data_IF_308868156177
#
_entry.id   IF_308868156177
#
_cell.length_a   1.000
_cell.length_b   1.000
_cell.length_c   1.000
_cell.angle_alpha   90.00
_cell.angle_beta   90.00
_cell.angle_gamma   90.00
#
_symmetry.space_group_name_H-M   'P 1'
#
loop_
_entity.id
_entity.type
_entity.pdbx_description
1 polymer ?
#
# COMPACT_ATOMS: atom_id res chain seq x y z
N UNK A 1 52.63 -8.15 -24.58
CA UNK A 1 52.40 -7.03 -23.48
C UNK A 1 51.62 -6.38 -23.80
N UNK A 2 51.35 -5.91 -25.51
CA UNK A 2 50.45 -4.84 -25.87
C UNK A 2 49.14 -6.13 -26.20
N UNK A 3 49.54 -7.32 -26.85
CA UNK A 3 48.32 -8.19 -26.87
C UNK A 3 47.74 -8.56 -25.59
N UNK A 4 48.60 -8.91 -24.28
CA UNK A 4 47.94 -9.11 -23.28
C UNK A 4 46.47 -7.96 -22.73
N UNK A 5 47.49 -6.70 -23.27
CA UNK A 5 46.44 -5.11 -22.73
C UNK A 5 45.25 -4.96 -23.34
N UNK A 6 44.63 -5.27 -24.50
CA UNK A 6 43.98 -6.13 -25.44
C UNK A 6 43.27 -6.74 -25.19
N UNK A 7 43.09 -7.84 -24.86
CA UNK A 7 42.66 -9.00 -24.39
C UNK A 7 41.83 -8.71 -22.87
N UNK A 8 42.32 -7.82 -21.64
CA UNK A 8 42.15 -7.56 -20.86
C UNK A 8 41.00 -6.45 -20.79
N UNK A 9 41.51 -5.20 -21.94
CA UNK A 9 40.44 -4.04 -21.84
C UNK A 9 39.30 -4.76 -22.85
N UNK A 10 39.16 -5.76 -23.79
CA UNK A 10 38.01 -6.50 -24.41
C UNK A 10 37.16 -6.92 -23.19
N UNK A 11 38.00 -7.77 -22.53
CA UNK A 11 36.97 -8.28 -21.53
C UNK A 11 36.15 -7.70 -20.69
N UNK A 12 36.98 -6.68 -19.81
CA UNK A 12 36.84 -5.68 -19.08
C UNK A 12 35.44 -4.97 -19.42
N UNK A 13 35.56 -4.64 -20.96
CA UNK A 13 34.26 -3.72 -21.86
C UNK A 13 33.24 -4.83 -22.15
N UNK A 14 33.40 -6.16 -22.19
CA UNK A 14 32.43 -7.29 -21.85
C UNK A 14 31.36 -7.52 -20.72
N UNK A 15 32.31 -7.15 -19.85
CA UNK A 15 31.67 -7.55 -18.12
C UNK A 15 31.28 -6.38 -17.98
N UNK A 16 31.37 -5.30 -18.56
CA UNK A 16 30.61 -3.80 -18.26
C UNK A 16 29.53 -3.77 -19.13
N UNK A 17 29.61 -4.17 -20.19
CA UNK A 17 28.32 -4.58 -21.19
C UNK A 17 27.32 -5.32 -20.87
N UNK A 18 27.70 -6.68 -20.30
CA UNK A 18 26.39 -7.88 -19.29
C UNK A 18 26.10 -6.90 -18.72
N UNK A 19 26.66 -6.58 -17.48
CA UNK A 19 26.47 -6.11 -16.11
C UNK A 19 25.61 -4.72 -16.65
N UNK A 20 25.04 -4.04 -17.79
CA UNK A 20 24.88 -2.62 -18.23
C UNK A 20 23.12 -3.25 -18.42
N UNK A 21 23.33 -4.19 -19.57
CA UNK A 21 22.46 -5.11 -19.91
C UNK A 21 21.74 -5.51 -18.62
N UNK A 22 21.83 -6.56 -18.03
CA UNK A 22 21.93 -7.10 -16.66
C UNK A 22 20.64 -5.76 -15.78
N UNK A 23 21.18 -5.15 -15.34
CA UNK A 23 20.66 -4.41 -14.42
C UNK A 23 19.59 -3.23 -15.40
N UNK A 24 19.97 -2.89 -16.53
CA UNK A 24 18.34 -2.80 -17.46
C UNK A 24 17.46 -3.51 -17.15
N UNK A 25 18.01 -5.39 -17.39
CA UNK A 25 17.01 -6.03 -17.27
C UNK A 25 16.22 -6.35 -16.03
N UNK A 26 16.66 -5.86 -14.81
CA UNK A 26 16.37 -5.94 -13.61
C UNK A 26 15.11 -4.73 -13.76
N UNK A 27 15.85 -3.37 -13.96
CA UNK A 27 14.79 -2.31 -13.81
C UNK A 27 13.40 -2.36 -14.73
N UNK A 28 13.54 -3.15 -15.96
CA UNK A 28 12.57 -3.24 -16.75
C UNK A 28 11.81 -4.12 -15.76
N UNK A 29 12.24 -5.16 -15.37
CA UNK A 29 11.60 -6.32 -14.89
C UNK A 29 10.63 -5.66 -13.66
N UNK A 30 11.16 -4.84 -12.49
CA UNK A 30 10.84 -4.03 -11.38
C UNK A 30 9.45 -3.03 -11.94
N UNK A 31 9.87 -2.55 -12.84
CA UNK A 31 8.46 -1.63 -13.73
C UNK A 31 7.68 -2.32 -13.99
N UNK A 32 7.97 -3.34 -14.74
CA UNK A 32 6.52 -4.04 -15.40
C UNK A 32 5.59 -4.79 -13.99
N UNK A 33 6.58 -5.40 -12.98
CA UNK A 33 5.85 -6.00 -12.07
C UNK A 33 5.05 -4.55 -11.21
N UNK A 34 5.99 -3.53 -10.81
CA UNK A 34 5.16 -2.49 -10.41
C UNK A 34 3.72 -1.72 -11.34
N UNK A 35 3.99 -2.11 -12.03
CA UNK A 35 2.74 -1.34 -12.92
C UNK A 35 1.60 -2.08 -12.62
N UNK A 36 1.80 -3.64 -12.85
CA UNK A 36 0.88 -4.88 -13.08
C UNK A 36 0.37 -5.18 -11.46
N UNK A 37 0.74 -4.76 -10.34
CA UNK A 37 0.56 -4.55 -9.37
C UNK A 37 0.34 -3.35 -9.13
N UNK A 38 0.32 -2.23 -9.39
CA UNK A 38 -0.54 -0.86 -9.09
C UNK A 38 -2.11 -0.86 -9.55
N UNK A 39 -1.96 -1.53 -11.57
CA UNK A 39 -3.25 -2.11 -11.91
C UNK A 39 -4.40 -2.72 -10.83
N UNK A 40 -3.86 -3.71 -10.65
CA UNK A 40 -4.29 -5.22 -9.97
C UNK A 40 -4.76 -4.45 -8.74
N UNK A 41 -4.35 -3.50 -7.95
CA UNK A 41 -4.76 -2.71 -6.51
C UNK A 41 -5.30 -1.91 -6.99
N UNK A 42 -5.90 -1.21 -8.49
CA UNK A 42 -6.52 -0.03 -8.37
C UNK A 42 -7.60 -0.59 -9.04
N UNK A 43 -8.00 -1.82 -9.33
CA UNK A 43 -9.39 -3.02 -9.73
C UNK A 43 -9.83 -3.51 -8.44
N UNK A 44 -8.88 -3.79 -7.36
CA UNK A 44 -9.23 -4.74 -6.39
C UNK A 44 -9.91 -3.94 -5.47
N UNK A 45 -9.25 -3.05 -5.49
CA UNK A 45 -9.49 -1.94 -4.50
C UNK A 45 -11.00 -0.76 -4.95
N UNK A 46 -10.87 -0.70 -5.94
CA UNK A 46 -12.01 -0.42 -6.64
C UNK A 46 -13.53 -1.18 -6.81
N UNK A 47 -13.24 -2.00 -7.02
CA UNK A 47 -14.34 -3.44 -6.63
C UNK A 47 -14.77 -3.44 -5.03
N UNK A 48 -13.95 -3.76 -3.75
CA UNK A 48 -14.12 -3.55 -2.80
C UNK A 48 -14.54 -2.31 -2.56
N UNK A 49 -14.47 -1.77 -2.60
CA UNK A 49 -14.85 -0.25 -2.15
C UNK A 49 -16.36 0.01 -2.58
N UNK A 50 -16.90 -0.40 -4.29
CA UNK A 50 -17.63 -0.55 -4.59
C UNK A 50 -19.22 -1.81 -3.75
N UNK A 51 -18.64 -2.70 -3.42
CA UNK A 51 -19.16 -3.49 -2.91
C UNK A 51 -19.57 -3.37 -1.57
N UNK A 52 -18.75 -2.93 -1.01
CA UNK A 52 -19.00 -1.78 0.52
C UNK A 52 -20.03 -1.01 0.73
N UNK A 53 -19.88 -0.13 -0.65
CA UNK A 53 -20.72 0.90 -0.51
C UNK A 53 -22.16 0.97 -1.25
N UNK A 54 -22.42 -0.47 -1.48
CA UNK A 54 -23.87 -1.14 -1.87
C UNK A 54 -23.84 -0.37 -3.35
N UNK A 55 -22.72 0.21 -4.23
CA UNK A 55 -23.01 0.88 -5.79
C UNK A 55 -22.88 -0.22 -6.80
N UNK A 56 -23.56 -0.41 -7.98
CA UNK A 56 -23.20 -0.88 -9.44
C UNK A 56 -22.16 -0.52 -10.12
N UNK A 57 -21.24 -1.26 -10.87
CA UNK A 57 -19.61 -1.12 -10.85
C UNK A 57 -19.94 -0.02 -12.23
N UNK A 58 -18.90 0.92 -12.43
CA UNK A 58 -19.09 2.04 -13.49
C UNK A 58 -17.91 1.91 -14.24
N UNK A 59 -17.64 2.35 -15.61
CA UNK A 59 -16.09 2.26 -15.74
C UNK A 59 -15.87 3.95 -15.84
N UNK A 60 -16.92 4.89 -15.67
CA UNK A 60 -16.49 6.30 -15.66
C UNK A 60 -15.63 6.31 -13.75
N UNK A 61 -16.13 5.35 -13.42
CA UNK A 61 -15.71 5.67 -11.58
C UNK A 61 -14.13 5.20 -11.42
N UNK A 62 -14.25 3.80 -12.67
CA UNK A 62 -12.66 3.29 -12.62
C UNK A 62 -11.88 4.10 -13.26
N UNK A 63 -11.63 4.60 -13.85
CA UNK A 63 -10.71 5.93 -14.94
C UNK A 63 -10.53 6.59 -13.81
N UNK A 64 -11.26 7.24 -13.16
CA UNK A 64 -11.19 8.56 -12.06
C UNK A 64 -10.78 7.83 -10.66
N UNK A 65 -10.53 6.17 -10.40
CA UNK A 65 -10.58 5.53 -8.94
C UNK A 65 -8.68 5.56 -9.71
N UNK A 66 -8.70 4.87 -11.05
CA UNK A 66 -7.39 4.87 -11.39
C UNK A 66 -6.28 6.33 -11.27
N UNK A 67 -6.78 7.73 -11.61
CA UNK A 67 -6.17 8.54 -11.44
C UNK A 67 -5.96 9.29 -9.57
N UNK A 68 -7.17 9.20 -9.45
CA UNK A 68 -6.73 9.25 -8.05
C UNK A 68 -6.09 8.58 -7.08
N UNK A 69 -5.64 7.19 -7.25
CA UNK A 69 -4.40 6.64 -6.97
C UNK A 69 -3.48 7.06 -7.25
N UNK A 70 -3.17 6.98 -8.63
CA UNK A 70 -2.28 7.72 -8.89
C UNK A 70 -1.94 8.79 -8.73
N UNK A 71 -2.43 10.26 -8.47
CA UNK A 71 -2.12 11.20 -7.80
C UNK A 71 -2.05 11.08 -6.22
N UNK A 72 -2.71 9.79 -5.48
CA UNK A 72 -2.69 9.90 -4.40
C UNK A 72 -1.13 9.02 -3.79
N UNK A 73 -0.53 8.39 -4.77
CA UNK A 73 1.03 7.68 -4.75
C UNK A 73 1.68 9.25 -4.86
N UNK A 74 1.65 10.03 -6.20
CA UNK A 74 2.53 10.97 -6.16
C UNK A 74 2.31 11.77 -4.54
N UNK A 75 1.66 12.15 -4.02
CA UNK A 75 1.51 12.68 -2.75
C UNK A 75 2.25 12.33 -1.48
N UNK A 76 2.10 10.68 -1.76
CA UNK A 76 3.20 10.04 -0.83
C UNK A 76 4.28 9.48 -0.53
N UNK A 77 4.87 9.65 -2.23
CA UNK A 77 6.28 8.84 -2.90
C UNK A 77 7.11 10.78 -2.43
N UNK A 78 6.59 11.65 -2.48
CA UNK A 78 7.16 12.67 -2.55
C UNK A 78 7.63 13.55 -1.19
N UNK A 79 6.97 13.25 -0.08
CA UNK A 79 7.79 12.95 1.08
C UNK A 79 8.77 12.24 1.23
N UNK A 80 8.35 10.61 1.05
CA UNK A 80 9.13 9.55 1.26
C UNK A 80 10.43 9.49 0.66
N UNK A 81 11.10 10.25 -0.66
CA UNK A 81 11.46 10.27 -0.97
C UNK A 81 12.49 11.90 -0.48
N UNK A 82 11.70 12.90 -0.27
CA UNK A 82 12.69 14.23 0.66
C UNK A 82 13.20 13.76 1.95
N UNK A 83 12.58 12.79 2.51
CA UNK A 83 12.97 12.09 3.71
C UNK A 83 14.20 11.46 3.26
N UNK A 84 14.58 10.59 2.36
CA UNK A 84 15.51 9.86 2.13
C UNK A 84 16.90 10.95 1.66
N UNK A 85 16.80 12.01 1.04
CA UNK A 85 17.72 12.54 0.38
C UNK A 85 18.36 13.38 1.63
N UNK A 86 16.87 14.33 2.72
CA UNK A 86 17.45 14.81 4.06
C UNK A 86 18.09 13.86 4.97
N UNK A 87 17.65 12.79 5.82
CA UNK A 87 18.13 12.85 6.84
C UNK A 87 19.09 11.63 6.67
N UNK A 88 19.37 11.15 8.09
CA UNK A 88 20.16 10.11 8.56
C UNK A 88 19.50 8.90 8.28
N UNK A 89 20.12 7.44 7.57
CA UNK A 89 19.55 6.40 7.50
C UNK A 89 18.65 5.97 8.87
N UNK A 90 19.67 6.38 9.92
CA UNK A 90 18.74 5.86 11.09
C UNK A 90 17.46 6.40 11.32
N UNK A 91 17.19 7.26 11.27
CA UNK A 91 15.98 8.23 10.78
C UNK A 91 14.94 8.00 10.25
N UNK A 92 15.86 7.59 9.65
CA UNK A 92 14.15 7.19 7.92
C UNK A 92 13.95 6.13 8.51
N UNK A 93 14.07 5.17 8.82
CA UNK A 93 12.78 3.91 9.39
C UNK A 93 12.27 4.16 10.40
N UNK A 94 12.10 5.08 11.35
CA UNK A 94 11.11 5.45 12.09
C UNK A 94 9.98 6.52 11.41
N UNK A 95 10.46 7.28 10.46
CA UNK A 95 9.75 8.37 9.94
C UNK A 95 8.80 7.40 8.55
N UNK A 96 9.50 6.58 7.70
CA UNK A 96 9.03 5.81 7.27
C UNK A 96 7.60 4.90 7.89
N UNK A 97 8.03 4.20 8.98
CA UNK A 97 6.85 3.52 10.53
C UNK A 97 5.47 4.73 10.05
N UNK A 98 5.78 5.96 10.60
CA UNK A 98 4.81 6.85 10.84
C UNK A 98 4.07 7.42 9.52
N UNK A 99 4.77 7.79 8.36
CA UNK A 99 4.13 8.10 7.35
C UNK A 99 3.64 6.66 6.56
N UNK A 100 3.78 5.40 6.73
CA UNK A 100 2.75 4.70 6.51
C UNK A 100 1.83 4.42 7.46
N UNK A 101 1.84 4.53 8.50
CA UNK A 101 0.68 4.22 9.43
C UNK A 101 -0.28 5.94 9.03
N UNK A 102 0.07 7.15 8.92
CA UNK A 102 -0.84 8.08 8.35
C UNK A 102 -1.41 7.52 6.49
N UNK A 103 -0.57 7.20 5.92
CA UNK A 103 -1.05 6.46 4.31
C UNK A 103 -1.44 5.31 4.67
N UNK A 104 -2.13 4.41 5.82
CA UNK A 104 -2.87 3.70 6.15
C UNK A 104 -4.31 4.52 6.25
N UNK A 105 -4.25 5.44 7.62
CA UNK A 105 -5.11 6.16 7.28
C UNK A 105 -5.98 6.57 7.00
N UNK A 106 -5.14 7.74 5.78
CA UNK A 106 -6.03 8.78 4.98
C UNK A 106 -6.18 8.26 3.70
N UNK A 107 -5.69 6.45 3.26
CA UNK A 107 -6.52 5.76 2.27
C UNK A 107 -7.74 5.40 2.76
N UNK A 108 -8.09 4.78 3.96
CA UNK A 108 -9.43 4.59 3.57
C UNK A 108 -10.19 5.88 3.99
N UNK A 109 -10.00 6.84 4.29
CA UNK A 109 -10.54 8.06 4.27
C UNK A 109 -11.42 8.38 3.17
N UNK A 110 -9.67 8.10 2.35
CA UNK A 110 -9.75 8.93 1.04
C UNK A 110 -11.13 7.82 0.25
N UNK A 111 -10.75 6.99 0.08
CA UNK A 111 -11.38 5.96 -0.77
C UNK A 111 -13.15 5.70 -0.07
N UNK A 112 -13.46 6.38 0.99
CA UNK A 112 -14.87 6.31 1.46
C UNK A 112 -15.67 7.24 1.00
N UNK A 113 -14.60 8.47 0.99
CA UNK A 113 -14.97 10.09 0.49
C UNK A 113 -15.51 9.80 -0.91
N UNK A 114 -14.21 9.10 -1.81
CA UNK A 114 -14.35 9.41 -3.00
C UNK A 114 -15.67 8.49 -3.74
N UNK A 115 -15.72 7.11 -2.97
CA UNK A 115 -17.24 6.32 -3.21
C UNK A 115 -18.41 6.39 -3.20
N UNK A 116 -17.98 7.97 -2.22
CA UNK A 116 -19.65 8.69 -1.80
C UNK A 116 -19.32 10.08 -2.82
N UNK A 117 -18.42 10.21 -3.21
CA UNK A 117 -18.60 11.38 -4.26
C UNK A 117 -17.18 11.81 -5.12
N UNK A 118 -17.09 10.72 -6.24
CA UNK A 118 -16.05 10.46 -7.28
C UNK A 118 -15.85 11.63 -7.84
N UNK A 119 -15.23 12.82 -7.20
CA UNK A 119 -14.41 13.59 -7.52
C UNK A 119 -13.10 14.20 -6.74
N UNK A 120 -12.37 14.25 -7.70
CA UNK A 120 -10.47 14.12 -7.19
C UNK A 120 -11.02 15.28 -5.82
N UNK A 121 -11.69 16.45 -5.56
CA UNK A 121 -11.50 16.83 -4.41
C UNK A 121 -11.94 16.58 -3.15
N UNK A 122 -12.12 14.95 -3.40
CA UNK A 122 -12.28 13.90 -2.43
C UNK A 122 -10.86 13.65 -1.52
N UNK A 123 -9.68 14.56 -2.33
CA UNK A 123 -8.51 13.73 -1.56
C UNK A 123 -8.21 15.35 -0.24
N UNK A 124 -9.11 16.52 -0.77
CA UNK A 124 -8.63 17.64 0.48
C UNK A 124 -9.84 17.19 1.24
N UNK A 125 -11.03 16.63 1.09
CA UNK A 125 -12.10 16.18 1.68
C UNK A 125 -11.04 15.00 3.15
N UNK A 126 -10.73 14.16 2.60
CA UNK A 126 -10.27 13.19 3.19
C UNK A 126 -9.02 13.87 4.28
N UNK A 127 -7.97 14.16 3.96
CA UNK A 127 -7.38 15.06 4.71
C UNK A 127 -7.63 15.91 5.45
N UNK A 128 -9.02 16.94 5.41
CA UNK A 128 -9.60 17.91 5.92
C UNK A 128 -10.23 16.72 7.70
N UNK A 129 -11.10 15.50 7.18
CA UNK A 129 -11.74 14.80 8.07
C UNK A 129 -10.47 14.11 8.46
N UNK A 130 -9.50 13.79 8.58
CA UNK A 130 -8.33 12.85 9.14
C UNK A 130 -7.71 13.43 9.72
N UNK A 131 -7.55 14.86 9.68
CA UNK A 131 -6.70 15.74 10.34
C UNK A 131 -7.77 16.54 11.85
N UNK A 132 -8.95 16.98 10.95
CA UNK A 132 -9.52 17.52 11.72
C UNK A 132 -10.23 16.90 13.23
N UNK A 133 -10.78 15.42 12.57
CA UNK A 133 -12.17 14.39 12.91
C UNK A 133 -10.57 13.15 13.71
N UNK A 134 -8.93 13.38 13.85
CA UNK A 134 -8.57 12.16 13.97
C UNK A 134 -8.67 11.44 15.20
N UNK A 135 -9.47 12.39 16.29
CA UNK A 135 -9.88 11.76 17.55
C UNK A 135 -10.83 10.77 17.88
N UNK A 136 -12.02 11.01 16.45
CA UNK A 136 -12.70 9.64 16.22
C UNK A 136 -12.62 8.59 15.56
N UNK A 137 -11.04 8.28 15.52
CA UNK A 137 -10.81 7.33 14.96
C UNK A 137 -9.78 6.51 15.83
N UNK A 138 -9.77 6.92 16.86
CA UNK A 138 -8.49 6.51 18.15
C UNK A 138 -9.23 5.21 18.77
N UNK A 139 -10.62 5.42 18.94
CA UNK A 139 -11.78 4.93 19.58
C UNK A 139 -11.68 3.37 18.66
N UNK A 140 -12.20 3.44 17.21
CA UNK A 140 -12.06 2.38 16.08
C UNK A 140 -11.14 1.75 15.89
N UNK A 141 -9.88 2.00 16.32
CA UNK A 141 -8.64 1.57 16.45
C UNK A 141 -8.03 0.59 17.50
N UNK A 142 -8.53 1.56 18.51
CA UNK A 142 -8.42 0.79 20.00
C UNK A 142 -8.63 -0.98 19.62
N UNK A 143 -10.21 -0.76 19.56
CA UNK A 143 -11.63 -1.70 19.29
C UNK A 143 -10.65 -2.87 18.19
N UNK A 144 -10.46 -2.47 17.02
CA UNK A 144 -9.58 -3.05 15.46
C UNK A 144 -8.60 -3.88 16.55
N UNK A 145 -7.38 -2.78 17.17
CA UNK A 145 -6.39 -3.62 17.72
C UNK A 145 -6.22 -4.96 18.89
N UNK A 146 -7.11 -4.27 20.03
CA UNK A 146 -7.85 -5.68 20.96
C UNK A 146 -8.56 -6.75 20.22
N UNK A 147 -9.14 -6.86 18.98
CA UNK A 147 -9.81 -8.06 18.39
C UNK A 147 -8.62 -8.64 17.80
N UNK A 148 -7.58 -7.87 17.05
CA UNK A 148 -6.25 -8.33 16.50
C UNK A 148 -5.30 -9.68 17.56
N UNK A 149 -5.28 -8.57 18.74
CA UNK A 149 -4.26 -8.93 20.08
C UNK A 149 -5.38 -10.84 20.45
N UNK A 150 -6.74 -10.26 20.49
CA UNK A 150 -7.42 -11.41 20.65
C UNK A 150 -7.30 -12.84 19.86
N UNK A 151 -7.69 -12.49 18.31
CA UNK A 151 -7.04 -13.14 17.14
C UNK A 151 -5.80 -14.03 17.28
N UNK A 152 -4.87 -13.28 17.49
CA UNK A 152 -3.37 -13.52 17.60
C UNK A 152 -3.15 -14.69 18.95
N UNK A 153 -4.04 -14.33 19.94
CA UNK A 153 -4.02 -15.64 20.68
C UNK A 153 -4.33 -16.98 20.42
N UNK A 154 -4.90 -16.98 19.14
CA UNK A 154 -4.84 -18.08 18.43
C UNK A 154 -3.54 -18.90 17.78
N UNK A 155 -2.59 -17.84 17.73
CA UNK A 155 -1.53 -18.52 17.31
C UNK A 155 -0.80 -19.65 17.99
N UNK A 156 -1.34 -19.97 19.35
CA UNK A 156 -0.56 -21.07 19.99
C UNK A 156 -1.46 -22.45 19.49
N UNK A 157 -2.67 -22.69 18.79
CA UNK A 157 -3.47 -23.71 18.41
C UNK A 157 -2.26 -23.94 17.20
N UNK A 158 -1.92 -23.24 16.04
CA UNK A 158 -1.17 -23.43 15.22
C UNK A 158 0.04 -24.26 15.45
N UNK A 159 0.63 -24.18 16.67
CA UNK A 159 2.07 -24.89 17.06
C UNK A 159 1.60 -26.52 16.67
N UNK A 160 0.37 -26.72 17.05
CA UNK A 160 0.24 -27.94 16.82
C UNK A 160 -0.37 -28.75 15.38
N UNK A 161 -0.27 -27.51 14.46
CA UNK A 161 -0.37 -27.51 12.95
C UNK A 161 0.90 -28.44 12.24
N UNK A 162 0.77 -29.36 11.65
CA UNK A 162 2.34 -30.19 10.71
C UNK A 162 2.44 -29.10 9.60
N UNK A 163 3.62 -28.61 9.01
CA UNK A 163 4.23 -27.95 7.94
C UNK A 163 3.58 -26.55 7.86
N UNK A 164 3.36 -26.43 6.47
CA UNK A 164 2.78 -25.08 6.52
C UNK A 164 1.19 -24.59 6.45
N UNK A 165 0.65 -25.74 6.79
CA UNK A 165 -1.06 -25.30 6.63
C UNK A 165 -1.18 -24.21 7.82
N UNK A 166 0.03 -23.85 8.78
CA UNK A 166 -0.40 -22.99 10.09
C UNK A 166 0.04 -21.40 9.59
N UNK A 167 0.47 -21.56 8.52
CA UNK A 167 1.14 -20.16 7.72
C UNK A 167 -0.55 -19.79 6.65
N UNK A 168 -0.67 -20.98 5.80
CA UNK A 168 -2.12 -20.67 5.65
C UNK A 168 -3.27 -20.36 5.87
N UNK A 169 -3.43 -20.76 7.49
CA UNK A 169 -4.65 -20.49 8.09
C UNK A 169 -4.22 -19.10 8.64
N UNK A 170 -3.22 -18.67 9.15
CA UNK A 170 -2.45 -17.06 9.74
C UNK A 170 -3.17 -16.63 8.24
N UNK A 171 -2.31 -16.68 7.19
CA UNK A 171 -3.05 -15.77 6.09
C UNK A 171 -4.47 -15.65 6.11
N UNK A 172 -5.37 -16.60 5.82
CA UNK A 172 -6.95 -16.75 5.92
C UNK A 172 -7.21 -15.77 6.98
N UNK A 173 -7.08 -15.74 8.42
CA UNK A 173 -7.57 -15.15 9.27
C UNK A 173 -7.41 -14.07 9.06
N UNK A 174 -6.11 -13.21 9.06
CA UNK A 174 -5.56 -11.90 8.27
C UNK A 174 -6.74 -11.62 7.12
N UNK A 175 -6.57 -11.90 6.33
CA UNK A 175 -7.31 -11.25 5.27
C UNK A 175 -9.03 -11.45 5.75
N UNK A 176 -9.68 -11.88 6.30
CA UNK A 176 -10.64 -11.98 7.13
C UNK A 176 -10.82 -11.09 7.93
N UNK A 177 -9.93 -10.84 8.80
CA UNK A 177 -9.64 -9.72 9.86
C UNK A 177 -9.67 -8.23 9.57
N UNK A 178 -9.05 -8.06 8.01
CA UNK A 178 -8.68 -6.91 7.43
C UNK A 178 -9.92 -6.53 6.87
N UNK A 179 -10.80 -7.71 6.11
CA UNK A 179 -12.03 -7.40 5.15
C UNK A 179 -12.88 -6.38 6.25
N UNK A 180 -13.23 -7.61 7.56
CA UNK A 180 -13.96 -6.82 9.00
C UNK A 180 -13.49 -5.31 8.81
N UNK A 181 -12.05 -5.49 9.24
CA UNK A 181 -11.66 -3.89 9.70
C UNK A 181 -12.30 -2.72 8.65
N UNK A 182 -11.86 -2.96 7.21
CA UNK A 182 -12.54 -2.13 6.42
C UNK A 182 -13.83 -1.88 6.20
N UNK A 183 -14.99 -2.96 6.58
CA UNK A 183 -16.41 -2.78 6.60
C UNK A 183 -16.84 -2.12 8.03
N UNK A 184 -15.81 -2.20 9.49
CA UNK A 184 -15.87 -1.21 10.58
C UNK A 184 -15.87 -0.12 10.45
N UNK A 185 -14.60 -0.07 9.24
CA UNK A 185 -14.16 1.90 9.58
C UNK A 185 -15.44 2.49 8.58
N UNK A 186 -15.36 1.29 7.23
CA UNK A 186 -16.49 1.87 6.60
C UNK A 186 -18.08 2.43 7.33
N UNK A 187 -18.14 1.69 8.04
CA UNK A 187 -20.16 2.24 8.89
C UNK A 187 -19.22 3.15 10.25
N UNK A 188 -18.08 3.45 10.36
CA UNK A 188 -17.76 4.46 11.46
C UNK A 188 -17.83 6.01 10.88
N UNK A 189 -16.96 6.00 9.59
CA UNK A 189 -16.81 7.42 9.07
C UNK A 189 -18.30 7.52 7.91
N UNK A 190 -19.24 6.46 7.78
CA UNK A 190 -20.48 6.63 7.07
C UNK A 190 -21.27 7.77 8.51
N UNK A 191 -21.21 6.97 9.31
CA UNK A 191 -21.95 7.90 10.59
C UNK A 191 -21.48 9.26 10.62
N UNK A 192 -20.17 9.63 10.93
CA UNK A 192 -19.37 10.99 10.86
C UNK A 192 -19.69 11.49 9.79
N UNK A 193 -20.69 12.77 10.12
CA UNK A 193 -21.36 13.90 8.72
C UNK A 193 -19.93 14.26 8.25
N UNK A 194 -20.20 14.52 7.07
CA UNK A 194 -18.83 15.18 5.98
C UNK A 194 -19.04 15.93 5.46
#
# INVERSE_FOLDING_TARGET
>A
MEEMMQLQQTEISQISSQLSNFLWSIFVGIAIVALVTFIAMCIFKGLIWFRIANKKFNFNYSKKFILLNLLWFLIWITPAILLFFVLKKEIIAYLLVIITILLLHFTNLLYISFTKNPKLSSIKKAFKIGIKKIHLFILPYLIAIIIFLVISQLYWLYNFMPGNTSTIITVLILIIYLAWFRIYLYNVVKDIKI
#
